data_IF_701613288240
#
_entry.id   IF_701613288240
#
_cell.length_a   1.000
_cell.length_b   1.000
_cell.length_c   1.000
_cell.angle_alpha   90.00
_cell.angle_beta   90.00
_cell.angle_gamma   90.00
#
_symmetry.space_group_name_H-M   'P 1'
#
loop_
_entity.id
_entity.type
_entity.pdbx_description
1 polymer ?
#
# COMPACT_ATOMS: atom_id res chain seq x y z
N UNK A 1 6.38 3.34 8.79
CA UNK A 1 6.15 1.91 8.58
C UNK A 1 7.12 1.17 8.48
N UNK A 2 7.37 -0.21 8.48
CA UNK A 2 8.31 -1.53 8.18
C UNK A 2 7.48 -2.72 8.08
N UNK A 3 7.83 -3.28 6.70
CA UNK A 3 7.46 -4.29 6.30
C UNK A 3 8.66 -5.02 5.97
N UNK A 4 8.58 -6.36 6.52
CA UNK A 4 9.69 -6.95 6.47
C UNK A 4 9.80 -7.83 4.99
N UNK A 5 10.55 -8.77 4.91
CA UNK A 5 10.66 -9.13 3.22
C UNK A 5 9.62 -9.68 3.27
N UNK A 6 8.79 -10.06 2.10
CA UNK A 6 7.65 -10.82 1.68
C UNK A 6 5.91 -10.03 2.17
N UNK A 7 6.45 -9.12 2.87
CA UNK A 7 5.11 -8.76 3.93
C UNK A 7 4.20 -7.94 3.58
N UNK A 8 2.82 -8.29 2.98
CA UNK A 8 1.96 -7.90 2.06
C UNK A 8 0.77 -7.23 3.49
N UNK A 9 0.38 -6.31 3.05
CA UNK A 9 -0.76 -5.42 3.29
C UNK A 9 -1.77 -5.34 2.13
N UNK A 10 -2.90 -6.20 2.99
CA UNK A 10 -3.97 -6.66 1.56
C UNK A 10 -4.93 -5.33 1.25
N UNK A 11 -5.67 -5.73 0.43
CA UNK A 11 -6.75 -4.31 -0.29
C UNK A 11 -7.75 -3.90 0.92
N UNK A 12 -7.19 -2.61 0.89
CA UNK A 12 -7.59 -1.84 2.14
C UNK A 12 -8.14 -0.36 1.87
N UNK A 13 -8.95 0.72 2.34
CA UNK A 13 -9.12 2.19 2.31
C UNK A 13 -8.76 2.52 3.35
N UNK A 14 -8.83 4.50 3.09
CA UNK A 14 -8.35 5.02 3.96
C UNK A 14 -9.55 6.37 3.82
N UNK A 15 -10.38 6.84 5.36
CA UNK A 15 -10.96 7.84 4.95
C UNK A 15 -10.55 9.15 4.35
N UNK A 16 -8.75 9.49 4.32
CA UNK A 16 -7.99 10.53 3.95
C UNK A 16 -7.44 10.07 2.99
N UNK A 17 -6.98 10.86 2.36
CA UNK A 17 -5.41 10.71 1.29
C UNK A 17 -4.32 10.26 1.82
N UNK A 18 -3.65 9.65 1.20
CA UNK A 18 -2.16 8.67 1.86
C UNK A 18 -1.30 9.18 0.55
N UNK A 19 -0.38 10.27 1.36
CA UNK A 19 1.10 10.19 0.28
C UNK A 19 2.29 9.44 1.48
N UNK A 20 2.74 9.17 0.47
CA UNK A 20 3.59 7.52 1.11
C UNK A 20 5.10 8.23 0.71
N UNK A 21 6.08 8.21 1.40
CA UNK A 21 7.33 8.10 0.94
C UNK A 21 8.41 7.42 1.28
N UNK A 22 8.73 6.23 0.03
CA UNK A 22 9.48 5.50 0.70
C UNK A 22 11.08 6.14 1.10
N UNK A 23 11.23 5.36 2.42
CA UNK A 23 12.78 5.49 2.87
C UNK A 23 13.62 4.47 2.64
N UNK A 24 13.39 3.55 2.32
CA UNK A 24 14.39 2.54 2.22
C UNK A 24 13.48 1.00 1.58
N UNK A 25 14.17 0.37 0.82
CA UNK A 25 13.60 -0.81 -0.05
C UNK A 25 13.06 -0.35 -1.24
N UNK A 26 12.20 -0.95 -1.32
CA UNK A 26 10.63 -0.71 -2.95
C UNK A 26 10.12 -1.12 -2.74
N UNK A 27 8.51 -0.52 -2.24
CA UNK A 27 7.62 -0.70 -2.19
C UNK A 27 6.69 -1.11 -3.64
N UNK A 28 6.19 -2.19 -3.85
CA UNK A 28 5.07 -2.54 -4.77
C UNK A 28 3.79 -2.07 -4.32
N UNK A 29 3.04 -1.24 -5.15
CA UNK A 29 1.79 -0.65 -5.10
C UNK A 29 0.40 -1.26 -5.79
N UNK A 30 -0.15 -1.35 -5.46
CA UNK A 30 -1.28 -2.06 -6.80
C UNK A 30 -2.89 -0.82 -5.93
N UNK A 31 -3.72 -0.84 -7.33
CA UNK A 31 -4.89 -0.34 -6.77
C UNK A 31 -5.67 -0.70 -7.33
N UNK A 32 -7.37 -1.12 -6.28
CA UNK A 32 -8.17 -2.04 -6.76
C UNK A 32 -8.57 -2.70 -5.22
N UNK A 33 -9.53 -3.89 -4.98
CA UNK A 33 -10.00 -3.94 -4.11
C UNK A 33 -9.77 -5.94 -4.31
N UNK A 34 -9.03 -6.01 -4.88
CA UNK A 34 -7.86 -7.58 -5.27
C UNK A 34 -6.53 -7.40 -5.67
N UNK A 35 -6.03 -8.33 -4.43
CA UNK A 35 -4.57 -8.49 -4.68
C UNK A 35 -4.15 -8.64 -5.91
N UNK A 36 -3.82 -7.86 -7.17
CA UNK A 36 -3.18 -8.57 -8.02
C UNK A 36 -1.75 -7.92 -8.34
N UNK A 37 -0.52 -9.48 -8.67
CA UNK A 37 0.89 -9.26 -8.54
C UNK A 37 1.33 -8.46 -9.78
N UNK A 38 0.14 -8.81 -10.82
CA UNK A 38 0.45 -8.07 -11.97
C UNK A 38 0.78 -6.87 -12.29
N UNK A 39 -0.09 -6.42 -11.84
CA UNK A 39 -0.49 -4.53 -12.02
C UNK A 39 0.39 -3.64 -10.95
N UNK A 40 0.80 -3.96 -10.03
CA UNK A 40 2.25 -3.66 -8.83
C UNK A 40 2.26 -2.46 -9.59
N UNK A 41 3.08 -1.36 -9.25
CA UNK A 41 3.78 -0.16 -9.83
C UNK A 41 4.74 -0.16 -8.61
N UNK A 42 6.13 -0.45 -8.75
CA UNK A 42 7.34 -0.13 -7.75
C UNK A 42 7.74 0.77 -7.54
N UNK A 43 7.72 1.49 -6.18
CA UNK A 43 8.01 2.63 -5.59
C UNK A 43 9.46 2.88 -4.75
N UNK A 44 10.52 2.89 -5.71
CA UNK A 44 11.90 2.81 -5.07
C UNK A 44 12.30 4.09 -3.80
N UNK A 45 13.28 3.66 -3.19
CA UNK A 45 13.71 4.67 -2.17
C UNK A 45 13.63 6.24 -2.84
N UNK A 46 12.94 7.23 -1.66
CA UNK A 46 13.41 8.42 -2.66
C UNK A 46 11.74 8.58 -3.56
N UNK A 47 11.29 7.68 -3.81
CA UNK A 47 9.95 8.02 -4.60
C UNK A 47 8.76 8.33 -3.23
N UNK A 48 7.90 8.86 -4.20
CA UNK A 48 6.37 9.07 -3.75
C UNK A 48 5.54 8.76 -4.54
N UNK A 49 4.45 7.99 -3.83
CA UNK A 49 2.93 7.65 -4.31
C UNK A 49 2.02 8.16 -3.28
N UNK A 50 0.60 8.49 -4.09
CA UNK A 50 -0.40 8.78 -3.14
C UNK A 50 -1.38 8.04 -4.18
N UNK A 51 -1.87 7.50 -2.67
CA UNK A 51 -3.44 7.04 -2.35
C UNK A 51 -4.47 7.45 -1.91
N UNK A 52 -5.15 8.37 -3.17
CA UNK A 52 -6.37 9.24 -3.00
C UNK A 52 -7.19 8.74 -2.30
N UNK A 53 -8.34 9.84 -1.22
CA UNK A 53 -8.91 9.21 0.09
C UNK A 53 -10.16 7.76 -1.11
N UNK A 54 -10.70 7.34 0.21
CA UNK A 54 -11.27 5.85 0.27
C UNK A 54 -11.29 5.18 -1.41
N UNK A 55 -10.00 5.09 -1.52
CA UNK A 55 -9.24 4.67 -3.04
C UNK A 55 -8.92 3.48 -2.71
N UNK A 56 -9.16 2.01 -3.21
CA UNK A 56 -8.68 0.70 -2.69
C UNK A 56 -7.23 0.35 -3.14
N UNK A 57 -6.75 0.09 -2.41
CA UNK A 57 -5.22 -0.40 -2.27
C UNK A 57 -4.41 -1.36 -1.91
N UNK A 58 -3.42 -1.59 -2.64
CA UNK A 58 -2.28 -2.62 -1.06
C UNK A 58 -0.96 -2.25 -1.62
N UNK A 59 -0.10 -3.34 -0.49
CA UNK A 59 1.42 -2.82 -1.05
C UNK A 59 1.47 -4.35 -0.44
N UNK A 60 2.98 -4.46 -1.54
CA UNK A 60 4.08 -5.34 -1.06
C UNK A 60 5.54 -5.08 -0.61
N UNK A 61 6.20 -5.61 0.01
CA UNK A 61 7.71 -5.42 0.02
C UNK A 61 8.21 -7.07 -1.05
N UNK A 62 8.42 -7.18 -2.17
CA UNK A 62 8.60 -7.92 -2.81
C UNK A 62 9.46 -8.56 -2.75
N UNK A 63 10.65 -7.32 -2.70
CA UNK A 63 12.36 -7.80 -3.12
C UNK A 63 12.69 -7.74 -2.22
N UNK A 64 12.13 -7.33 -0.75
CA UNK A 64 12.88 -7.49 0.51
C UNK A 64 12.21 -6.27 1.25
N UNK A 65 13.09 -6.35 2.85
CA UNK A 65 12.31 -5.04 3.39
C UNK A 65 12.29 -3.76 3.12
N UNK A 66 11.31 -2.86 3.31
CA UNK A 66 10.72 -1.51 3.07
C UNK A 66 10.51 -1.05 3.85
N UNK A 67 11.27 0.01 3.79
CA UNK A 67 10.77 1.11 5.17
C UNK A 67 9.82 2.67 4.50
N UNK A 68 9.05 3.10 4.87
CA UNK A 68 8.17 4.03 4.60
C UNK A 68 7.48 4.85 5.45
N UNK A 69 7.43 6.21 4.96
CA UNK A 69 6.78 7.25 5.54
C UNK A 69 5.07 7.41 4.88
N UNK A 70 4.45 7.38 5.90
CA UNK A 70 2.77 7.40 5.27
C UNK A 70 2.14 8.78 6.22
N UNK A 71 1.97 9.90 5.39
CA UNK A 71 0.96 10.69 5.94
C UNK A 71 -0.24 10.96 5.16
N UNK A 72 -1.50 11.02 5.89
CA UNK A 72 -2.37 11.97 5.35
C UNK A 72 -2.91 13.15 6.49
N UNK A 73 -4.26 13.95 6.21
CA UNK A 73 -5.01 15.37 6.61
C UNK A 73 -5.94 14.74 6.70
N UNK A 74 -6.68 15.33 8.34
CA UNK A 74 -8.00 15.36 9.29
C UNK A 74 -8.26 13.74 9.55
N UNK A 75 -9.26 13.26 9.82
CA UNK A 75 -9.68 11.64 10.72
C UNK A 75 -9.43 10.65 9.70
N UNK A 76 -8.71 10.14 10.50
CA UNK A 76 -7.92 8.97 9.69
C UNK A 76 -8.31 7.21 9.93
N UNK A 77 -8.50 6.20 9.35
CA UNK A 77 -8.43 5.23 9.79
C UNK A 77 -8.24 4.23 8.82
N UNK A 78 -7.71 2.38 8.54
CA UNK A 78 -7.47 1.37 7.84
C UNK A 78 -9.05 0.88 7.77
N UNK A 79 -9.57 0.51 6.78
CA UNK A 79 -10.70 -0.47 6.59
C UNK A 79 -10.00 -1.71 5.56
N UNK A 80 -9.80 -2.40 5.95
CA UNK A 80 -9.88 -3.70 5.12
C UNK A 80 -10.99 -4.38 4.42
N UNK A 81 -10.42 -4.41 2.76
CA UNK A 81 -11.26 -5.10 1.86
C UNK A 81 -11.31 -6.68 2.20
N UNK A 82 -12.43 -7.62 2.57
CA UNK A 82 -12.50 -8.95 2.68
C UNK A 82 -11.77 -9.67 1.06
N UNK A 83 -11.04 -10.29 1.33
CA UNK A 83 -10.56 -10.91 0.13
C UNK A 83 -11.92 -11.95 -0.26
N UNK A 84 -12.52 -11.76 -1.17
CA UNK A 84 -13.42 -12.61 -2.44
C UNK A 84 -13.16 -14.19 -2.48
N UNK A 85 -14.05 -14.75 -1.49
CA UNK A 85 -13.84 -16.39 -1.63
C UNK A 85 -13.92 -16.59 -2.31
N UNK A 86 -12.96 -17.39 -3.24
CA UNK A 86 -13.44 -18.51 -4.28
C UNK A 86 -14.22 -19.14 -4.33
N UNK A 87 -15.35 -19.61 -5.10
CA UNK A 87 -16.61 -20.84 -5.32
C UNK A 87 -15.98 -21.63 -4.59
#
# INVERSE_FOLDING_TARGET
>A
MKLAAGGKIPPHTHPDERVTTVLSGTLFVGFGATFDETGMVSIPTGAVYVAPAQTPHYVWAKDGAVSYQEMGIGPTGTSFIPAKSPP
#
